data_IF_975266456702
#
_entry.id   IF_975266456702
#
_cell.length_a   1.000
_cell.length_b   1.000
_cell.length_c   1.000
_cell.angle_alpha   90.00
_cell.angle_beta   90.00
_cell.angle_gamma   90.00
#
_symmetry.space_group_name_H-M   'P 1'
#
loop_
_entity.id
_entity.type
_entity.pdbx_description
1 polymer ?
#
# COMPACT_ATOMS: atom_id res chain seq x y z
N UNK A 1 -45.76 -12.82 2.27
CA UNK A 1 -44.94 -12.88 0.95
C UNK A 1 -44.05 -11.18 1.61
N UNK A 2 -43.08 -11.91 2.73
CA UNK A 2 -41.58 -12.48 2.09
C UNK A 2 -40.68 -11.36 1.33
N UNK A 3 -38.99 -10.79 1.91
CA UNK A 3 -38.50 -9.94 0.98
C UNK A 3 -37.61 -8.83 1.61
N UNK A 4 -37.10 -9.51 3.06
CA UNK A 4 -35.59 -9.83 2.95
C UNK A 4 -34.72 -8.53 3.60
N UNK A 5 -34.79 -8.64 4.60
CA UNK A 5 -33.39 -7.57 5.12
C UNK A 5 -32.25 -7.72 4.06
N UNK A 6 -31.67 -6.87 3.56
CA UNK A 6 -30.18 -6.77 3.56
C UNK A 6 -29.53 -6.73 4.61
N UNK A 7 -28.82 -8.12 4.94
CA UNK A 7 -28.02 -8.30 5.67
C UNK A 7 -26.85 -7.43 5.42
N UNK A 8 -26.18 -6.58 5.45
CA UNK A 8 -24.92 -6.51 5.33
C UNK A 8 -23.91 -7.14 6.01
N UNK A 9 -23.83 -8.23 4.89
CA UNK A 9 -22.48 -9.29 5.32
C UNK A 9 -21.27 -8.75 5.49
N UNK A 10 -21.15 -7.96 6.65
CA UNK A 10 -19.83 -7.65 7.26
C UNK A 10 -19.13 -8.57 7.35
N UNK A 11 -18.74 -9.58 6.46
CA UNK A 11 -17.75 -10.55 6.90
C UNK A 11 -16.60 -10.10 7.28
N UNK A 12 -16.36 -9.78 8.75
CA UNK A 12 -14.99 -9.66 9.56
C UNK A 12 -14.16 -11.06 8.68
N UNK A 13 -13.44 -10.37 7.86
CA UNK A 13 -11.89 -11.25 7.44
C UNK A 13 -11.38 -10.34 8.16
N UNK A 14 -10.89 -11.53 8.98
CA UNK A 14 -9.70 -10.60 10.01
C UNK A 14 -9.03 -9.69 9.27
N UNK A 15 -8.76 -8.40 9.73
CA UNK A 15 -7.61 -7.81 8.63
C UNK A 15 -6.42 -7.75 9.10
N UNK A 16 -5.78 -8.84 7.99
CA UNK A 16 -4.24 -9.39 8.45
C UNK A 16 -3.72 -8.19 8.00
N UNK A 17 -2.94 -7.73 9.52
CA UNK A 17 -1.95 -6.60 9.57
C UNK A 17 -0.96 -7.22 8.66
N UNK A 18 -0.64 -6.43 7.82
CA UNK A 18 0.73 -7.11 7.06
C UNK A 18 2.49 -6.61 8.18
N UNK A 19 2.97 -7.36 8.56
CA UNK A 19 4.03 -7.36 8.93
C UNK A 19 5.43 -6.66 8.15
N UNK A 20 6.17 -5.64 8.85
CA UNK A 20 6.85 -4.80 8.28
C UNK A 20 8.16 -6.21 7.19
N UNK A 21 8.07 -6.84 7.30
CA UNK A 21 8.78 -8.07 6.34
C UNK A 21 8.10 -8.98 5.40
N UNK A 22 6.57 -8.98 5.62
CA UNK A 22 5.88 -8.98 4.96
C UNK A 22 5.42 -8.11 3.43
N UNK A 23 6.01 -6.59 4.11
CA UNK A 23 5.40 -5.36 2.92
C UNK A 23 7.14 -5.46 2.50
N UNK A 24 8.39 -5.66 3.33
CA UNK A 24 9.51 -5.86 2.39
C UNK A 24 9.58 -7.27 1.06
N UNK A 25 8.85 -8.28 1.21
CA UNK A 25 8.84 -9.41 0.47
C UNK A 25 8.28 -8.91 -0.89
N UNK A 26 7.24 -8.21 -0.20
CA UNK A 26 6.16 -8.15 -1.41
C UNK A 26 7.42 -6.60 -2.53
N UNK A 27 8.00 -5.61 -2.10
CA UNK A 27 8.63 -4.87 -2.75
C UNK A 27 9.60 -5.86 -3.51
N UNK A 28 10.36 -6.68 -3.09
CA UNK A 28 11.27 -7.53 -3.47
C UNK A 28 12.75 -7.01 -4.01
N UNK A 29 13.30 -6.48 -2.66
CA UNK A 29 14.58 -6.21 -2.25
C UNK A 29 15.29 -7.00 -1.43
N UNK A 30 16.79 -7.76 -2.32
CA UNK A 30 17.01 -9.08 -1.43
C UNK A 30 18.13 -8.85 -0.64
N UNK A 31 18.92 -7.69 -1.53
CA UNK A 31 20.46 -7.52 -0.69
C UNK A 31 20.28 -5.75 -0.39
N UNK A 32 20.57 -5.93 1.15
CA UNK A 32 20.94 -5.02 1.85
C UNK A 32 20.41 -3.40 2.35
N UNK A 33 19.18 -3.47 2.50
CA UNK A 33 18.67 -2.58 3.14
C UNK A 33 17.97 -0.98 2.48
N UNK A 34 16.67 -0.74 2.32
CA UNK A 34 16.04 -0.65 3.88
C UNK A 34 14.44 -0.78 4.27
N UNK A 35 14.78 -1.69 5.33
CA UNK A 35 13.37 -1.97 5.35
C UNK A 35 12.54 -0.36 5.82
N UNK A 36 11.25 -0.39 5.74
CA UNK A 36 10.14 0.60 6.31
C UNK A 36 10.16 0.93 7.88
N UNK A 37 10.17 2.12 8.17
CA UNK A 37 10.35 2.45 9.75
C UNK A 37 8.94 1.41 10.42
N UNK A 38 8.86 1.64 11.38
CA UNK A 38 7.31 1.39 11.85
C UNK A 38 6.49 1.80 11.56
N UNK A 39 6.71 3.37 11.84
CA UNK A 39 5.77 4.15 12.00
C UNK A 39 4.99 4.56 10.06
N UNK A 40 6.14 3.61 9.19
CA UNK A 40 5.79 3.94 7.70
C UNK A 40 5.22 2.40 7.14
N UNK A 41 5.66 1.31 8.34
CA UNK A 41 4.60 0.22 8.10
C UNK A 41 3.15 0.19 8.56
N UNK A 42 2.90 0.92 9.41
CA UNK A 42 0.98 1.34 10.02
C UNK A 42 0.79 2.42 8.81
N UNK A 43 1.53 3.08 8.74
CA UNK A 43 0.63 4.16 7.19
C UNK A 43 0.09 2.89 6.01
N UNK A 44 1.39 1.83 5.66
CA UNK A 44 0.75 1.05 5.16
C UNK A 44 -0.21 0.25 5.44
N UNK A 45 -0.48 -0.10 6.10
CA UNK A 45 -1.74 -0.88 6.98
C UNK A 45 -3.06 -0.27 6.80
N UNK A 46 -2.79 1.04 6.92
CA UNK A 46 -3.74 2.26 7.44
C UNK A 46 -4.62 2.31 5.48
N UNK A 47 -3.67 2.66 4.85
CA UNK A 47 -3.64 2.36 3.44
C UNK A 47 -4.61 1.01 3.17
N UNK A 48 -4.18 0.34 3.08
CA UNK A 48 -4.57 -1.44 3.28
C UNK A 48 -5.97 -1.31 3.79
N UNK A 49 -6.26 -0.98 4.84
CA UNK A 49 -7.70 -1.02 5.40
C UNK A 49 -8.41 0.14 4.63
N UNK A 50 -8.25 1.16 4.36
CA UNK A 50 -9.15 1.98 3.82
C UNK A 50 -9.35 1.50 2.30
N UNK A 51 -8.48 0.24 1.32
CA UNK A 51 -8.79 0.36 0.36
C UNK A 51 -9.65 -0.92 0.58
N UNK A 52 -9.51 -2.35 1.58
CA UNK A 52 -10.31 -2.96 1.59
C UNK A 52 -11.62 -2.75 1.60
N UNK A 53 -12.14 -1.41 2.83
CA UNK A 53 -13.19 -0.80 2.86
C UNK A 53 -13.99 0.08 1.05
N UNK A 54 -13.10 0.00 0.28
CA UNK A 54 -13.43 0.81 -1.06
C UNK A 54 -13.55 2.56 -0.45
N UNK A 55 -12.82 3.02 0.68
CA UNK A 55 -12.61 4.23 0.90
C UNK A 55 -11.39 4.60 0.35
N UNK A 56 -11.27 6.25 0.12
CA UNK A 56 -10.15 7.20 -0.29
C UNK A 56 -9.36 7.10 1.17
N UNK A 57 -7.97 7.83 0.84
CA UNK A 57 -7.28 7.88 2.03
C UNK A 57 -6.67 8.93 2.18
N UNK A 58 -5.76 9.70 2.99
CA UNK A 58 -5.45 10.97 3.30
C UNK A 58 -4.15 10.89 3.56
N UNK A 59 -3.01 10.94 3.33
CA UNK A 59 -1.64 10.79 4.37
C UNK A 59 -1.00 11.75 4.25
N UNK A 60 -1.26 12.63 5.12
CA UNK A 60 -0.83 14.35 6.00
C UNK A 60 0.31 13.75 6.76
N UNK A 61 0.95 13.18 6.86
CA UNK A 61 2.63 12.84 8.15
C UNK A 61 3.54 13.76 7.54
N UNK A 62 4.08 14.75 8.38
CA UNK A 62 5.39 15.62 8.42
C UNK A 62 6.05 15.07 6.86
N UNK A 63 6.81 16.66 6.25
CA UNK A 63 7.35 16.00 5.60
C UNK A 63 8.91 15.34 5.51
N UNK A 64 9.33 14.45 4.56
CA UNK A 64 10.36 13.72 4.84
C UNK A 64 9.94 12.45 5.58
N UNK A 65 9.04 12.19 5.84
CA UNK A 65 8.68 10.39 6.48
C UNK A 65 8.42 9.51 5.47
N UNK A 66 8.84 9.94 3.96
CA UNK A 66 8.91 8.79 3.00
C UNK A 66 7.13 8.39 2.83
N UNK A 67 6.23 9.49 2.59
CA UNK A 67 5.42 8.88 2.21
C UNK A 67 5.46 8.46 0.62
N UNK A 68 5.91 8.51 -0.36
CA UNK A 68 6.26 7.85 -1.53
C UNK A 68 6.42 6.86 -1.24
N UNK A 69 7.39 6.22 -0.25
CA UNK A 69 8.15 4.98 0.06
C UNK A 69 6.84 4.36 0.59
N UNK A 70 5.71 4.81 1.51
CA UNK A 70 4.52 4.08 1.92
C UNK A 70 3.31 3.81 0.97
N UNK A 71 3.27 4.71 -0.27
CA UNK A 71 2.89 4.37 -1.33
C UNK A 71 2.97 3.28 -2.45
N UNK A 72 4.19 3.32 -2.99
CA UNK A 72 4.87 2.45 -3.22
C UNK A 72 4.75 0.88 -3.06
N UNK A 73 5.09 0.87 -1.19
CA UNK A 73 5.38 -0.73 -0.68
C UNK A 73 3.31 -1.14 -0.71
N UNK A 74 2.70 -0.27 -0.16
CA UNK A 74 1.35 -0.70 -0.37
C UNK A 74 0.75 -1.28 -1.59
N UNK A 75 1.08 -0.43 -3.09
CA UNK A 75 0.98 -0.95 -4.38
C UNK A 75 1.60 -2.47 -4.41
N UNK A 76 2.98 -2.40 -4.43
CA UNK A 76 3.57 -3.89 -3.81
C UNK A 76 2.41 -4.74 -3.23
N UNK A 77 2.67 -4.49 -2.31
CA UNK A 77 1.66 -5.53 -1.48
C UNK A 77 -0.03 -6.12 -2.20
N UNK A 78 -0.73 -4.84 -2.52
CA UNK A 78 -1.37 -5.52 -3.49
C UNK A 78 -0.97 -6.50 -4.57
N UNK A 79 -0.31 -6.23 -5.35
CA UNK A 79 0.17 -6.64 -6.59
C UNK A 79 0.69 -8.22 -6.20
N UNK A 80 1.65 -8.49 -5.31
CA UNK A 80 2.48 -9.40 -4.87
C UNK A 80 2.05 -10.13 -3.88
N UNK A 81 1.47 -9.64 -3.21
CA UNK A 81 0.88 -10.49 -1.83
C UNK A 81 -0.85 -10.66 -1.78
N UNK A 82 -1.28 -9.71 -2.61
CA UNK A 82 -3.07 -10.03 -2.49
C UNK A 82 -3.35 -10.42 -3.83
N UNK A 83 -2.44 -10.42 -4.87
CA UNK A 83 -2.39 -10.88 -6.28
C UNK A 83 -3.69 -10.00 -7.51
N UNK A 84 -3.70 -8.61 -6.76
CA UNK A 84 -4.42 -7.79 -7.08
C UNK A 84 -3.64 -6.97 -8.71
N UNK A 85 -4.15 -7.34 -9.85
CA UNK A 85 -2.92 -7.16 -10.95
C UNK A 85 -3.84 -6.57 -11.91
N UNK A 86 -3.92 -4.79 -11.13
CA UNK A 86 -4.99 -4.32 -11.86
C UNK A 86 -4.39 -3.26 -12.26
N UNK A 87 -4.04 -2.03 -13.21
CA UNK A 87 -3.33 -0.76 -13.43
C UNK A 87 -3.47 0.05 -12.07
N UNK A 88 -2.50 0.62 -11.79
CA UNK A 88 -2.39 2.21 -11.22
C UNK A 88 -2.06 3.68 -11.85
N UNK A 89 -2.65 4.15 -11.43
CA UNK A 89 -2.06 5.62 -11.53
C UNK A 89 -1.66 6.31 -10.22
N UNK A 90 -0.22 6.45 -10.85
CA UNK A 90 0.19 7.88 -9.68
C UNK A 90 0.29 8.84 -10.67
N UNK A 91 -0.28 10.16 -9.92
CA UNK A 91 0.03 11.59 -10.42
C UNK A 91 0.42 12.65 -9.64
N UNK A 92 1.02 13.18 -10.07
CA UNK A 92 2.35 13.86 -9.18
C UNK A 92 2.93 15.31 -10.56
N UNK A 93 3.50 16.57 -9.41
CA UNK A 93 3.88 17.35 -10.31
C UNK A 93 5.13 16.95 -11.52
N UNK A 94 5.64 17.77 -12.09
CA UNK A 94 6.18 16.70 -13.34
C UNK A 94 7.51 17.27 -12.84
N UNK A 95 8.05 18.04 -11.80
CA UNK A 95 9.06 18.05 -11.37
C UNK A 95 9.37 17.04 -10.12
N UNK A 96 8.32 16.49 -9.72
CA UNK A 96 8.62 14.90 -9.08
C UNK A 96 8.42 13.78 -10.14
N UNK A 97 8.59 13.63 -11.14
CA UNK A 97 8.37 12.05 -11.78
C UNK A 97 9.64 11.97 -11.77
N UNK A 98 10.88 12.46 -11.71
CA UNK A 98 12.30 11.37 -11.76
C UNK A 98 11.86 10.97 -10.50
N UNK A 99 11.67 11.70 -9.44
CA UNK A 99 11.62 11.42 -7.59
C UNK A 99 11.23 9.98 -8.20
N UNK A 100 9.87 9.86 -8.49
CA UNK A 100 9.26 8.97 -8.10
C UNK A 100 9.57 8.02 -9.05
N UNK A 101 10.25 7.84 -10.13
CA UNK A 101 10.87 6.59 -11.25
C UNK A 101 11.96 5.98 -10.02
N UNK A 102 12.83 6.64 -9.51
CA UNK A 102 13.96 6.61 -8.70
C UNK A 102 13.26 5.65 -7.35
N UNK A 103 12.11 6.24 -6.82
CA UNK A 103 11.50 5.57 -5.60
C UNK A 103 11.44 4.19 -5.91
N UNK A 104 10.73 4.27 -7.17
CA UNK A 104 9.85 3.03 -7.54
C UNK A 104 11.39 1.76 -8.08
N UNK A 105 12.05 2.18 -8.74
CA UNK A 105 12.91 0.95 -8.93
C UNK A 105 14.27 0.98 -7.80
N UNK A 106 13.70 1.77 -6.71
CA UNK A 106 14.53 1.69 -5.47
C UNK A 106 13.90 0.75 -4.76
N UNK A 107 12.42 0.93 -4.51
CA UNK A 107 11.80 0.63 -3.39
C UNK A 107 11.33 -1.10 -3.40
N UNK A 108 10.57 -0.79 -5.38
CA UNK A 108 10.08 -2.04 -5.89
C UNK A 108 10.40 -2.21 -7.51
N UNK A 109 11.54 -2.60 -7.47
CA UNK A 109 11.97 -2.79 -9.12
C UNK A 109 10.86 -3.98 -10.13
N UNK A 110 10.03 -4.43 -9.45
CA UNK A 110 9.30 -5.72 -10.00
C UNK A 110 7.86 -4.82 -10.06
N UNK A 111 7.71 -3.80 -9.94
CA UNK A 111 6.20 -3.17 -9.59
C UNK A 111 6.41 -3.02 -10.92
#
# INVERSE_FOLDING_TARGET
ATGEGAEASTSAAALTVVTGQQIWEACGSYDSIPHLKPYQAVGVNFLLLLHKEGMGALVADEMGLGKTAQVIAFLSVLKFKRGERRPHLVVAPASLLENWQRELKFWSPRL
#
